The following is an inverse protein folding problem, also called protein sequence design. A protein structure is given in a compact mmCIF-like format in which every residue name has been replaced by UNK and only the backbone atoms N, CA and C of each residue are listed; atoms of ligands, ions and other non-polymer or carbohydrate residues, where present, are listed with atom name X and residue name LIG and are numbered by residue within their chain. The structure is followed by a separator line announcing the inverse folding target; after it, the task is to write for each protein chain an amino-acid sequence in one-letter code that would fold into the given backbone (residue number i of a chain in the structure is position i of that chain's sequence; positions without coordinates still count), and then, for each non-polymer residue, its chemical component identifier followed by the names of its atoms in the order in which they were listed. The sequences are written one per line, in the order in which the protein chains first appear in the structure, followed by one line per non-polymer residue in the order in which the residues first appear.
data_IF_317353911849
#
_entry.id   IF_317353911849
#
_cell.length_a   1.000
_cell.length_b   1.000
_cell.length_c   1.000
_cell.angle_alpha   90.00
_cell.angle_beta   90.00
_cell.angle_gamma   90.00
#
_symmetry.space_group_name_H-M   'P 1'
#
loop_
_entity.id
_entity.type
_entity.pdbx_description
1 polymer ?
#
# COMPACT_ATOMS: atom_id res chain seq x y z
N UNK A 1 -5.47 -17.88 -4.22
CA UNK A 1 -4.65 -17.70 -3.23
C UNK A 1 -3.67 -16.48 -3.84
N UNK A 2 -3.21 -16.61 -4.90
CA UNK A 2 -1.97 -15.54 -5.48
C UNK A 2 -3.32 -14.23 -6.35
N UNK A 3 -4.38 -15.26 -6.90
CA UNK A 3 -4.93 -13.57 -7.19
C UNK A 3 -5.28 -12.87 -6.00
N UNK A 4 -6.08 -13.56 -4.89
CA UNK A 4 -6.66 -12.59 -3.43
C UNK A 4 -5.17 -11.40 -3.65
N UNK A 5 -3.99 -12.03 -3.18
CA UNK A 5 -2.93 -11.11 -3.04
C UNK A 5 -2.57 -10.02 -4.12
N UNK A 6 -2.92 -10.61 -5.70
CA UNK A 6 -2.62 -9.28 -6.43
C UNK A 6 -3.92 -8.74 -6.42
N UNK A 7 -4.84 -8.83 -5.22
CA UNK A 7 -5.87 -7.76 -5.37
C UNK A 7 -5.57 -6.95 -4.26
N UNK A 8 -4.65 -7.25 -3.41
CA UNK A 8 -4.49 -6.23 -2.54
C UNK A 8 -3.01 -5.08 -2.98
N UNK A 9 -2.76 -5.31 -3.82
CA UNK A 9 -1.39 -4.91 -4.32
C UNK A 9 -2.00 -3.39 -4.57
N UNK A 10 -3.24 -2.97 -5.74
CA UNK A 10 -3.22 -1.92 -6.16
C UNK A 10 -3.53 -0.80 -4.74
N UNK A 11 -4.15 -0.83 -3.86
CA UNK A 11 -4.31 -0.10 -2.90
C UNK A 11 -2.68 0.31 -2.16
N UNK A 12 -2.39 -0.77 -2.18
CA UNK A 12 -0.83 -0.79 -1.77
C UNK A 12 0.52 0.28 -2.34
N UNK A 13 0.01 -0.28 -4.02
CA UNK A 13 0.50 0.69 -4.90
C UNK A 13 -0.07 1.84 -4.91
N UNK A 14 -0.87 2.46 -5.09
CA UNK A 14 -1.45 3.66 -5.49
C UNK A 14 -0.83 4.43 -4.01
N UNK A 15 -1.19 4.19 -2.91
CA UNK A 15 -0.65 4.76 -1.24
C UNK A 15 0.61 5.14 -1.60
N UNK A 16 1.15 4.22 -1.94
CA UNK A 16 3.02 4.28 -1.96
C UNK A 16 3.12 5.27 -2.82
N UNK A 17 2.98 4.91 -4.23
CA UNK A 17 3.13 5.54 -5.33
C UNK A 17 2.83 7.67 -5.35
N UNK A 18 1.86 7.57 -4.83
CA UNK A 18 0.93 9.08 -4.37
C UNK A 18 2.10 9.71 -3.37
N UNK A 19 2.56 8.99 -2.64
CA UNK A 19 3.56 9.49 -1.30
C UNK A 19 5.01 9.68 -2.34
N UNK A 20 5.55 8.64 -3.02
CA UNK A 20 6.65 8.74 -3.26
C UNK A 20 6.50 9.98 -4.30
N UNK A 21 5.69 10.44 -5.19
CA UNK A 21 5.04 11.45 -5.91
C UNK A 21 5.32 12.65 -5.24
N UNK A 22 4.38 12.98 -3.98
CA UNK A 22 4.55 14.20 -3.26
C UNK A 22 6.20 14.60 -2.80
N UNK A 23 6.74 13.51 -2.22
CA UNK A 23 7.97 13.78 -2.07
C UNK A 23 8.74 13.68 -3.10
N UNK A 24 8.90 13.43 -4.49
CA UNK A 24 9.68 13.74 -5.46
C UNK A 24 9.34 15.01 -6.09
N UNK A 25 8.25 15.88 -6.02
CA UNK A 25 7.96 16.92 -6.45
C UNK A 25 7.70 18.00 -5.57
N UNK A 26 7.52 18.10 -4.57
CA UNK A 26 7.12 18.98 -3.84
C UNK A 26 8.32 18.37 -1.92
N UNK A 27 8.95 17.65 -2.08
CA UNK A 27 9.86 17.63 -0.89
C UNK A 27 11.55 17.89 -1.52
N UNK A 28 11.61 18.99 -0.15
CA UNK A 28 12.97 19.36 -0.04
C UNK A 28 14.32 18.17 0.34
N UNK A 29 14.59 17.21 -0.48
CA UNK A 29 15.59 16.15 -0.78
C UNK A 29 16.44 16.80 -0.99
N UNK A 30 17.79 16.45 -0.56
CA UNK A 30 18.80 16.41 -1.31
C UNK A 30 18.82 15.67 -2.48
N UNK A 31 19.87 16.25 -3.96
CA UNK A 31 19.78 15.56 -5.01
C UNK A 31 20.08 14.06 -5.15
N UNK A 32 21.25 13.48 -4.02
CA UNK A 32 21.48 12.36 -4.20
C UNK A 32 20.49 11.69 -3.41
N UNK A 33 19.54 12.17 -2.59
CA UNK A 33 18.62 11.57 -2.30
C UNK A 33 17.26 10.81 -3.03
N UNK A 34 17.19 12.18 -3.55
CA UNK A 34 15.90 12.21 -5.23
C UNK A 34 16.44 10.94 -5.83
N UNK A 35 17.42 10.95 -6.53
CA UNK A 35 18.20 9.77 -7.05
C UNK A 35 17.72 8.46 -6.66
N UNK A 36 18.09 8.16 -5.06
CA UNK A 36 18.27 6.93 -5.10
C UNK A 36 16.79 7.04 -4.71
N UNK A 37 15.30 7.98 -4.54
CA UNK A 37 14.27 7.58 -4.43
C UNK A 37 13.63 7.13 -5.59
N UNK A 38 14.13 8.13 -7.12
CA UNK A 38 13.71 7.65 -8.10
C UNK A 38 13.45 6.42 -8.54
N UNK A 39 15.18 6.08 -8.40
CA UNK A 39 15.73 4.34 -8.94
C UNK A 39 14.78 3.09 -8.02
N UNK A 40 13.70 3.74 -7.17
CA UNK A 40 12.71 2.83 -6.58
C UNK A 40 11.24 3.11 -7.68
N UNK A 41 11.00 3.83 -8.43
CA UNK A 41 9.84 3.99 -9.16
C UNK A 41 9.94 2.55 -10.07
N UNK A 42 10.50 1.93 -10.09
CA UNK A 42 10.60 0.36 -11.47
C UNK A 42 10.21 -0.57 -10.24
N UNK A 43 10.46 -0.51 -9.03
CA UNK A 43 9.90 -1.32 -8.16
C UNK A 43 8.32 -1.14 -8.13
N UNK A 44 7.70 -0.08 -8.36
CA UNK A 44 6.09 -0.44 -8.50
C UNK A 44 5.71 -0.02 -9.48
N UNK A 45 6.04 -0.18 -10.78
CA UNK A 45 6.09 -0.41 -11.81
C UNK A 45 6.30 -2.05 -12.32
N UNK A 46 6.88 -2.70 -11.55
CA UNK A 46 6.89 -4.04 -11.84
C UNK A 46 5.85 -4.83 -10.93
N UNK A 47 5.69 -4.50 -9.93
CA UNK A 47 3.97 -4.53 -8.93
C UNK A 47 3.07 -4.65 -9.64
N UNK A 48 2.56 -2.88 -10.73
CA UNK A 48 1.81 -2.48 -11.14
C UNK A 48 1.82 -3.98 -12.34
N UNK A 49 2.72 -4.24 -12.63
CA UNK A 49 3.26 -5.18 -14.00
C UNK A 49 2.70 -6.79 -13.47
N UNK A 50 2.43 -7.04 -12.51
CA UNK A 50 2.09 -8.04 -12.22
C UNK A 50 0.54 -7.79 -11.27
N UNK A 51 -0.22 -6.63 -11.47
CA UNK A 51 -1.82 -6.79 -11.12
C UNK A 51 -2.22 -6.34 -12.66
N UNK A 52 -1.61 -6.24 -13.75
CA UNK A 52 -1.76 -6.00 -15.06
C UNK A 52 -2.07 -7.63 -15.62
N UNK A 53 -1.86 -8.88 -14.85
CA UNK A 53 -2.33 -10.18 -14.85
C UNK A 53 -3.70 -10.39 -14.83
N UNK A 54 -4.51 -9.31 -14.06
CA UNK A 54 -5.48 -9.68 -13.60
C UNK A 54 -6.30 -8.55 -14.25
N UNK A 55 -6.15 -7.14 -14.94
CA UNK A 55 -6.49 -6.48 -15.67
C UNK A 55 -5.78 -5.52 -16.44
N UNK A 56 -5.80 -5.29 -17.43
CA UNK A 56 -5.25 -5.01 -18.79
C UNK A 56 -5.08 -3.88 -18.66
N UNK A 57 -5.79 -2.88 -18.00
CA UNK A 57 -6.25 -1.31 -17.52
C UNK A 57 -4.88 -1.50 -16.82
N UNK A 58 -4.12 -2.14 -16.25
CA UNK A 58 -3.33 -1.65 -15.00
C UNK A 58 -1.55 -1.66 -16.15
N UNK A 59 -1.76 -1.79 -17.34
CA UNK A 59 -0.51 -1.80 -18.06
C UNK A 59 -0.48 -0.08 -18.47
N UNK A 60 -1.30 0.64 -18.34
CA UNK A 60 -1.83 2.11 -18.90
C UNK A 60 -0.71 2.90 -17.50
N UNK A 61 -0.88 2.28 -16.44
CA UNK A 61 0.06 2.61 -15.42
C UNK A 61 1.59 2.60 -14.96
N UNK A 62 2.02 0.79 -15.44
CA UNK A 62 2.69 0.56 -15.92
C UNK A 62 3.59 1.32 -17.00
N UNK A 63 2.89 1.79 -18.07
CA UNK A 63 3.65 2.59 -19.02
C UNK A 63 4.14 3.91 -18.90
N UNK A 64 3.16 4.45 -17.99
CA UNK A 64 3.26 5.43 -17.48
C UNK A 64 4.56 5.96 -16.79
N UNK A 65 4.69 5.11 -15.49
CA UNK A 65 5.49 5.18 -14.44
C UNK A 65 7.23 4.46 -15.42
N UNK A 66 6.88 3.88 -16.69
CA UNK A 66 8.57 3.62 -17.08
C UNK A 66 8.70 4.81 -18.35
N UNK A 67 7.78 5.11 -19.08
CA UNK A 67 8.04 5.82 -19.78
C UNK A 67 8.95 7.28 -18.85
N UNK A 68 8.04 7.93 -17.52
CA UNK A 68 8.78 8.37 -17.00
C UNK A 68 10.13 8.25 -16.42
N UNK A 69 10.09 7.03 -16.03
CA UNK A 69 11.75 6.46 -15.34
C UNK A 69 12.53 6.40 -16.93
N UNK A 70 12.10 6.30 -17.94
CA UNK A 70 13.21 6.37 -19.39
C UNK A 70 13.87 8.07 -19.19
N UNK A 71 12.60 8.69 -19.29
CA UNK A 71 13.51 10.20 -19.74
C UNK A 71 13.95 10.86 -18.67
N UNK A 72 13.92 10.75 -17.65
CA UNK A 72 14.46 10.88 -16.70
C UNK A 72 16.49 10.71 -15.68
N UNK A 73 16.87 11.32 -15.69
CA UNK A 73 18.08 11.18 -15.40
C UNK A 73 18.05 11.35 -13.98
N UNK A 74 18.36 10.07 -12.96
CA UNK A 74 17.64 9.67 -11.54
C UNK A 74 18.02 11.08 -10.48
N UNK A 75 18.95 12.31 -11.17
CA UNK A 75 19.32 13.23 -10.16
C UNK A 75 18.59 14.32 -10.54
N UNK A 76 18.01 14.87 -11.64
CA UNK A 76 16.94 15.53 -11.85
C UNK A 76 15.64 15.77 -12.13
N UNK A 77 15.40 14.67 -11.63
CA UNK A 77 13.35 14.22 -11.65
C UNK A 77 12.67 15.39 -11.54
N UNK A 78 13.33 16.24 -10.72
CA UNK A 78 12.46 17.84 -10.37
C UNK A 78 12.21 18.80 -12.03
N UNK A 79 13.32 18.82 -12.36
CA UNK A 79 14.01 19.82 -13.30
C UNK A 79 13.69 19.74 -14.60
N UNK A 80 13.80 18.57 -15.02
CA UNK A 80 13.78 17.84 -16.34
C UNK A 80 12.67 16.58 -16.43
N UNK A 81 12.27 16.27 -15.50
CA UNK A 81 11.17 15.08 -15.86
C UNK A 81 9.98 15.77 -16.15
N UNK A 82 9.22 14.45 -17.23
CA UNK A 82 7.76 14.98 -17.72
C UNK A 82 6.80 14.67 -16.02
N UNK A 83 6.51 15.62 -15.99
CA UNK A 83 6.16 15.57 -14.40
C UNK A 83 4.43 14.99 -14.72
N UNK A 84 4.07 15.99 -15.96
CA UNK A 84 2.59 15.18 -16.31
C UNK A 84 2.49 13.82 -16.18
N UNK A 85 3.51 13.11 -16.68
CA UNK A 85 3.31 11.28 -16.71
C UNK A 85 3.04 11.05 -15.68
N UNK A 86 4.17 11.36 -14.31
CA UNK A 86 3.85 10.60 -12.94
C UNK A 86 2.68 11.14 -12.26
N UNK A 87 1.77 12.39 -12.65
CA UNK A 87 0.62 12.79 -12.16
C UNK A 87 -0.23 11.69 -12.92
N UNK A 88 -0.13 11.79 -14.55
CA UNK A 88 -0.85 10.81 -14.95
C UNK A 88 -1.23 9.37 -14.51
N UNK A 89 0.00 8.86 -13.81
CA UNK A 89 0.11 7.19 -13.60
C UNK A 89 -0.96 7.91 -12.33
N UNK A 90 -0.72 8.53 -11.09
CA UNK A 90 -1.45 8.42 -10.14
C UNK A 90 -2.79 8.85 -10.10
N UNK A 91 -3.19 9.92 -11.46
CA UNK A 91 -4.73 9.37 -11.68
C UNK A 91 -5.25 8.12 -12.21
N UNK A 92 -4.53 7.52 -13.33
CA UNK A 92 -4.80 6.48 -13.54
C UNK A 92 -4.71 5.55 -12.39
N UNK A 93 -3.70 5.37 -11.14
CA UNK A 93 -3.64 4.33 -10.47
C UNK A 93 -5.14 5.06 -9.33
N UNK A 94 -5.21 6.07 -9.36
CA UNK A 94 -6.36 6.58 -8.98
C UNK A 94 -7.75 6.12 -8.76
N UNK A 95 -7.97 6.27 -10.31
CA UNK A 95 -9.28 5.28 -10.78
C UNK A 95 -9.54 4.28 -10.74
N UNK A 96 -8.34 2.99 -11.24
CA UNK A 96 -7.84 2.26 -10.86
C UNK A 96 -8.50 1.47 -9.67
N UNK A 97 -7.95 2.21 -8.25
CA UNK A 97 -8.42 1.67 -7.28
C UNK A 97 -9.92 2.24 -6.80
N UNK A 98 -10.62 3.46 -7.40
CA UNK A 98 -11.87 3.99 -6.88
C UNK A 98 -12.81 3.06 -7.30
N UNK A 99 -12.38 2.51 -9.03
CA UNK A 99 -13.44 1.42 -9.36
C UNK A 99 -13.84 -0.02 -8.52
N UNK A 100 -12.07 -0.62 -8.61
CA UNK A 100 -12.04 -1.43 -7.46
C UNK A 100 -12.80 -1.34 -5.92
N UNK A 101 -13.33 -0.23 -5.24
CA UNK A 101 -13.60 1.08 -4.31
C UNK A 101 -15.25 0.04 -4.19
N UNK A 102 -15.52 0.78 -5.67
CA UNK A 102 -16.83 0.95 -6.12
C UNK A 102 -17.74 -0.43 -6.41
N UNK A 103 -17.02 -1.37 -6.86
CA UNK A 103 -17.16 -2.64 -7.32
C UNK A 103 -17.38 -3.61 -6.00
N UNK A 104 -16.95 -3.31 -4.91
CA UNK A 104 -17.33 -3.79 -3.55
C UNK A 104 -18.53 -4.45 -3.50
N UNK A 105 -19.06 -5.63 -2.78
CA UNK A 105 -20.33 -5.88 -2.64
C UNK A 105 -21.31 -4.81 -1.46
N UNK A 106 -20.78 -4.68 -0.80
CA UNK A 106 -21.22 -4.02 0.18
C UNK A 106 -20.27 -2.84 1.01
N UNK A 107 -20.75 -1.41 1.69
CA UNK A 107 -20.40 -0.31 1.90
C UNK A 107 -18.97 -1.03 2.92
N UNK A 108 -18.95 -1.54 3.78
CA UNK A 108 -18.09 -2.12 4.55
C UNK A 108 -16.79 -2.13 4.11
N UNK A 109 -16.82 -3.34 3.14
CA UNK A 109 -16.23 -3.92 1.96
C UNK A 109 -15.50 -2.85 1.19
N UNK A 110 -16.00 -1.51 0.69
CA UNK A 110 -15.82 -0.67 0.26
C UNK A 110 -14.88 0.44 0.91
N UNK A 111 -15.14 0.48 1.67
CA UNK A 111 -14.77 1.38 2.85
C UNK A 111 -12.83 0.44 3.22
N UNK A 112 -13.29 -0.63 3.66
CA UNK A 112 -12.19 -1.22 3.63
C UNK A 112 -11.03 -1.36 2.56
N UNK A 113 -11.44 -1.61 1.43
CA UNK A 113 -10.41 -0.83 0.40
C UNK A 113 -10.10 0.15 0.01
N UNK A 114 -10.29 1.03 0.29
CA UNK A 114 -10.20 2.45 0.67
C UNK A 114 -8.96 3.01 1.91
N UNK A 115 -9.23 1.80 3.26
CA UNK A 115 -8.25 1.87 3.80
C UNK A 115 -7.02 1.41 3.48
N UNK A 116 -7.22 0.10 2.68
CA UNK A 116 -6.12 -0.76 2.18
C UNK A 116 -4.95 0.30 1.91
N UNK A 117 -5.52 1.48 0.84
CA UNK A 117 -4.72 2.80 0.38
C UNK A 117 -3.70 2.89 2.00
N UNK A 118 -4.27 3.30 2.26
CA UNK A 118 -3.15 3.86 3.80
C UNK A 118 -2.76 3.20 4.27
N UNK A 119 -3.06 1.77 4.84
CA UNK A 119 -2.42 0.89 5.42
C UNK A 119 -1.79 0.38 4.91
N UNK A 120 -1.65 -0.21 3.92
CA UNK A 120 -0.77 -0.85 3.02
C UNK A 120 0.18 -0.08 2.35
N UNK A 121 -0.22 0.53 1.49
CA UNK A 121 0.48 1.99 1.36
C UNK A 121 1.47 2.88 2.21
N UNK A 122 0.96 3.29 3.40
CA UNK A 122 2.09 3.37 4.32
C UNK A 122 3.37 3.02 4.66
N UNK A 123 2.66 1.76 4.71
CA UNK A 123 3.95 0.17 4.99
C UNK A 123 5.20 -0.01 3.95
N UNK A 124 4.26 0.13 2.85
CA UNK A 124 5.18 -0.34 1.68
C UNK A 124 6.09 0.89 1.08
N UNK A 125 5.45 2.38 1.24
CA UNK A 125 5.94 3.57 1.33
C UNK A 125 7.25 3.84 1.96
N UNK A 126 7.21 3.28 3.28
CA UNK A 126 8.35 3.19 4.53
C UNK A 126 9.10 2.05 4.13
N UNK A 127 9.06 1.25 4.06
CA UNK A 127 9.94 0.05 3.10
C UNK A 127 10.85 0.84 1.91
N UNK A 128 10.45 1.29 0.95
CA UNK A 128 11.01 1.96 0.10
C UNK A 128 11.52 3.25 0.22
N UNK A 129 11.28 3.72 1.33
CA UNK A 129 12.37 4.76 1.74
C UNK A 129 13.43 4.27 3.11
N UNK A 130 13.18 3.53 2.96
CA UNK A 130 14.34 2.70 4.46
C UNK A 130 15.21 2.09 3.10
N UNK A 131 14.78 1.72 1.98
CA UNK A 131 15.58 1.03 1.15
C UNK A 131 16.47 2.13 0.46
N UNK A 132 15.78 2.68 -0.34
CA UNK A 132 16.38 4.42 -0.50
C UNK A 132 16.88 5.01 -0.30
N UNK A 133 17.72 4.81 1.68
CA UNK A 133 18.19 5.62 2.56
C UNK A 133 17.41 7.01 2.41
N UNK A 134 16.74 6.83 3.32
CA UNK A 134 16.14 8.40 3.33
C UNK A 134 16.80 8.92 4.35
N UNK A 135 16.66 10.54 4.60
CA UNK A 135 16.63 11.02 6.38
C UNK A 135 15.50 11.72 6.38
N UNK A 136 14.28 11.07 6.06
CA UNK A 136 13.03 11.74 6.90
C UNK A 136 12.54 11.43 7.40
N UNK A 137 13.48 11.50 8.86
CA UNK A 137 13.14 11.06 9.91
C UNK A 137 11.23 11.45 10.51
N UNK A 138 10.71 12.74 9.70
CA UNK A 138 10.02 12.63 9.91
C UNK A 138 8.48 11.37 9.52
N UNK A 139 8.91 10.81 8.16
CA UNK A 139 7.95 10.21 7.66
C UNK A 139 8.00 8.50 8.33
N UNK A 140 9.41 8.56 9.13
CA UNK A 140 9.60 7.37 9.64
C UNK A 140 8.17 7.40 11.04
N UNK A 141 8.17 8.46 11.63
CA UNK A 141 7.42 8.48 12.57
C UNK A 141 5.50 8.76 12.32
N UNK A 142 5.23 9.55 11.09
CA UNK A 142 4.21 9.97 10.59
C UNK A 142 3.33 8.28 10.05
N UNK A 143 4.07 7.58 8.65
CA UNK A 143 3.53 6.41 8.29
C UNK A 143 3.49 5.60 9.40
N UNK A 144 4.20 5.11 10.63
CA UNK A 144 3.44 3.57 11.30
C UNK A 144 2.22 4.47 12.36
N UNK A 145 2.05 5.49 12.78
CA UNK A 145 0.82 6.09 13.30
C UNK A 145 -0.40 6.28 11.79
N UNK A 146 -0.10 6.25 11.11
CA UNK A 146 -1.30 6.79 9.75
C UNK A 146 -1.80 4.88 9.72
N UNK A 147 -0.27 4.64 9.58
CA UNK A 147 -0.73 2.59 9.75
C UNK A 147 -1.62 2.55 11.03
N UNK A 148 -1.54 2.74 12.04
CA UNK A 148 -2.15 2.26 12.98
C UNK A 148 -3.66 2.46 13.19
N UNK A 149 -3.60 4.01 12.75
CA UNK A 149 -5.31 4.75 12.63
C UNK A 149 -5.69 4.03 11.73
N UNK A 150 -5.58 3.71 10.46
CA UNK A 150 -5.85 2.75 9.22
C UNK A 150 -5.90 1.43 10.03
N UNK A 151 -5.63 0.58 10.33
CA UNK A 151 -5.16 -0.38 10.67
C UNK A 151 -6.77 -0.55 12.06
N UNK A 152 -6.59 0.14 13.25
CA UNK A 152 -8.07 0.56 13.87
C UNK A 152 -9.06 0.49 13.30
N UNK A 153 -9.05 1.75 12.21
CA UNK A 153 -10.72 1.63 11.10
C UNK A 153 -10.73 0.10 10.24
N UNK A 154 -9.94 -0.21 9.90
CA UNK A 154 -10.11 -1.48 9.24
C UNK A 154 -10.55 -2.80 9.54
N UNK A 155 -9.97 -2.83 11.49
CA UNK A 155 -10.78 -3.72 12.27
C UNK A 155 -12.47 -3.35 12.48
N UNK A 156 -12.26 -1.84 12.83
CA UNK A 156 -13.92 -1.44 12.72
C UNK A 156 -14.42 -1.83 11.47
N UNK A 157 -14.39 -1.79 10.30
CA UNK A 157 -14.90 -2.25 8.89
C UNK A 157 -15.44 -3.53 9.17
N UNK A 158 -14.33 -4.66 9.42
CA UNK A 158 -14.24 -6.05 9.43
C UNK A 158 -15.05 -6.11 10.50
N UNK A 159 -15.53 -5.39 11.26
CA UNK A 159 -16.38 -5.83 12.42
C UNK A 159 -17.82 -5.61 11.86
N UNK A 160 -18.21 -4.51 11.15
CA UNK A 160 -19.28 -4.02 10.59
C UNK A 160 -19.50 -5.66 9.27
N UNK A 161 -18.68 -5.80 8.44
CA UNK A 161 -18.67 -6.96 7.63
C UNK A 161 -18.93 -8.45 8.57
N UNK A 162 -18.88 -8.63 9.66
CA UNK A 162 -18.87 -9.84 9.86
C UNK A 162 -20.72 -9.89 10.68
N UNK A 163 -20.52 -9.27 10.83
CA UNK A 163 -22.53 -8.15 11.29
C UNK A 163 -23.24 -8.62 10.28
N UNK A 164 -22.75 -8.51 9.15
CA UNK A 164 -23.83 -8.95 7.75
C UNK A 164 -24.32 -10.12 7.88
N UNK A 165 -23.19 -11.43 8.30
CA UNK A 165 -22.91 -12.87 8.01
C UNK A 165 -23.96 -13.95 8.96
N UNK A 166 -24.83 -14.54 8.23
CA UNK A 166 -25.64 -15.57 8.85
C UNK A 166 -24.84 -16.30 10.23
N UNK A 167 -25.48 -16.73 10.98
CA UNK A 167 -24.72 -17.27 12.51
C UNK A 167 -24.13 -18.88 11.64
N UNK A 168 -24.02 -19.67 10.96
CA UNK A 168 -23.81 -20.84 10.38
C UNK A 168 -22.46 -19.97 9.91
N UNK A 169 -22.43 -19.47 8.80
CA UNK A 169 -21.31 -18.66 8.19
C UNK A 169 -20.47 -18.17 9.05
N UNK A 170 -20.68 -17.04 10.32
CA UNK A 170 -20.39 -16.58 10.92
C UNK A 170 -19.34 -17.51 11.61
N UNK A 171 -19.52 -18.62 12.03
CA UNK A 171 -19.39 -19.61 13.17
C UNK A 171 -18.11 -20.45 12.23
N UNK A 172 -18.61 -20.57 10.99
CA UNK A 172 -17.56 -21.47 10.56
C UNK A 172 -16.13 -20.31 9.95
N UNK A 173 -16.31 -19.31 9.66
CA UNK A 173 -15.05 -18.05 9.53
C UNK A 173 -14.39 -17.20 10.58
N UNK A 174 -14.90 -18.01 11.59
CA UNK A 174 -14.32 -16.95 12.98
C UNK A 174 -13.19 -16.80 13.64
N UNK A 175 -12.43 -17.91 13.35
CA UNK A 175 -11.16 -18.93 13.60
C UNK A 175 -9.92 -18.09 12.50
N UNK A 176 -10.55 -17.75 11.37
CA UNK A 176 -10.31 -17.14 10.43
C UNK A 176 -10.06 -15.94 10.76
N UNK A 177 -10.93 -14.88 10.75
CA UNK A 177 -10.72 -13.68 11.10
C UNK A 177 -9.89 -13.10 12.57
N UNK A 178 -9.96 -14.49 13.25
CA UNK A 178 -9.41 -13.63 14.57
C UNK A 178 -7.80 -13.73 14.01
N UNK A 179 -7.41 -15.13 13.38
CA UNK A 179 -6.34 -15.34 12.85
C UNK A 179 -5.67 -14.01 12.00
N UNK A 180 -6.20 -13.63 10.96
CA UNK A 180 -6.45 -12.53 10.24
C UNK A 180 -6.13 -11.38 11.33
N UNK A 181 -6.87 -11.26 12.15
CA UNK A 181 -6.46 -10.07 13.21
C UNK A 181 -5.33 -9.93 14.03
N UNK A 182 -4.63 -11.10 14.71
CA UNK A 182 -3.48 -11.30 15.26
C UNK A 182 -2.69 -11.18 14.33
N UNK A 183 -2.74 -11.35 12.95
CA UNK A 183 -1.58 -10.73 12.05
C UNK A 183 -1.38 -9.93 11.77
N UNK A 184 -2.50 -8.73 11.91
CA UNK A 184 -2.57 -7.37 11.86
C UNK A 184 -1.94 -6.64 12.61
N UNK A 185 -2.36 -7.39 13.83
CA UNK A 185 -1.94 -6.83 15.44
C UNK A 185 -0.45 -6.71 15.25
N UNK A 186 0.51 -8.54 15.11
CA UNK A 186 1.60 -8.50 14.87
C UNK A 186 2.51 -7.73 13.60
N UNK A 187 1.52 -7.83 12.86
CA UNK A 187 2.40 -6.24 11.36
C UNK A 187 2.30 -5.19 12.15
N UNK A 188 1.81 -4.53 12.69
CA UNK A 188 1.79 -3.04 13.37
C UNK A 188 2.94 -2.89 14.15
N UNK A 189 2.70 -4.08 15.57
CA UNK A 189 3.73 -4.18 16.84
C UNK A 189 5.27 -4.62 16.35
N UNK A 190 6.02 -4.98 15.08
CA UNK A 190 6.49 -5.60 14.08
C UNK A 190 6.87 -4.23 13.83
N UNK A 191 6.16 -3.47 13.07
CA UNK A 191 6.39 -2.20 12.09
C UNK A 191 6.99 -1.10 13.08
N UNK A 192 5.66 -0.97 14.49
CA UNK A 192 5.87 0.55 15.40
C UNK A 192 7.54 -0.05 16.25
N UNK A 193 8.33 -1.21 16.08
CA UNK A 193 9.23 -1.59 16.72
C UNK A 193 10.26 -0.73 17.32
N UNK A 194 10.68 -0.32 15.87
CA UNK A 194 11.62 0.66 15.87
C UNK A 194 11.40 2.14 16.53
N UNK A 195 10.08 2.70 16.53
CA UNK A 195 9.88 3.85 17.61
C UNK A 195 10.00 3.07 18.95
N UNK A 196 9.19 2.26 19.11
CA UNK A 196 9.53 1.65 20.66
C UNK A 196 10.87 1.41 21.17
N UNK A 197 11.69 1.03 20.20
CA UNK A 197 13.53 1.02 20.67
C UNK A 197 14.13 1.98 20.39
N UNK A 198 13.50 3.07 19.60
CA UNK A 198 14.23 4.58 19.65
C UNK A 198 15.36 4.43 18.60
N UNK A 199 15.23 3.34 17.81
CA UNK A 199 15.83 2.82 16.42
C UNK A 199 15.18 3.11 15.14
N UNK A 200 16.50 3.20 14.12
CA UNK A 200 16.42 3.34 12.67
C UNK A 200 15.15 2.50 11.94
N UNK A 201 14.29 2.93 11.36
CA UNK A 201 13.85 1.47 11.26
C UNK A 201 14.86 0.81 9.79
N UNK A 202 14.98 -0.86 10.16
CA UNK A 202 15.16 -1.79 9.61
C UNK A 202 14.59 -2.14 8.11
N UNK A 203 15.22 -2.54 6.99
CA UNK A 203 14.47 -2.91 5.97
C UNK A 203 13.85 -4.40 6.24
N UNK A 204 14.40 -5.41 6.92
CA UNK A 204 14.48 -6.57 7.22
C UNK A 204 12.53 -6.40 8.12
N UNK A 205 13.41 -5.59 9.10
CA UNK A 205 11.72 -5.52 9.92
C UNK A 205 10.66 -4.65 9.25
N UNK A 206 10.88 -3.83 7.98
CA UNK A 206 9.48 -3.66 7.67
C UNK A 206 8.68 -4.13 6.80
N UNK A 207 9.80 -5.39 6.00
CA UNK A 207 9.44 -6.04 5.12
C UNK A 207 8.76 -7.14 5.90
N UNK A 208 9.32 -7.72 7.21
CA UNK A 208 8.47 -8.19 7.57
C UNK A 208 7.24 -8.17 7.82
N UNK A 209 7.02 -6.44 8.19
CA UNK A 209 5.94 -6.01 8.74
C UNK A 209 4.86 -6.22 6.96
N UNK A 210 5.50 -5.99 6.48
CA UNK A 210 4.29 -5.59 5.04
C UNK A 210 3.88 -7.14 4.55
N UNK A 211 4.93 -8.17 4.71
CA UNK A 211 4.33 -9.35 4.65
C UNK A 211 3.49 -10.04 5.65
N UNK A 212 3.85 -9.52 7.10
CA UNK A 212 2.43 -10.30 7.85
C UNK A 212 1.07 -8.91 7.31
N UNK A 213 1.28 -7.52 6.83
CA UNK A 213 0.11 -6.89 6.92
C UNK A 213 -0.64 -7.56 5.16
N UNK A 214 0.24 -7.83 4.47
CA UNK A 214 0.07 -8.60 3.24
C UNK A 214 -1.02 -10.32 3.11
N UNK A 215 -0.34 -10.81 4.48
CA UNK A 215 -0.80 -11.64 4.50
C UNK A 215 -2.41 -12.16 5.24
N UNK A 216 -2.29 -10.62 6.18
CA UNK A 216 -3.81 -10.25 6.94
C UNK A 216 -4.96 -10.11 6.37
N UNK A 217 -4.24 -8.85 5.53
CA UNK A 217 -5.44 -8.40 4.09
C UNK A 217 -5.97 -9.48 3.19
N UNK A 218 -4.99 -10.12 2.73
CA UNK A 218 -5.57 -11.08 1.69
C UNK A 218 -6.43 -12.13 2.32
N UNK A 219 -6.00 -12.68 3.94
CA UNK A 219 -7.09 -13.06 4.25
C UNK A 219 -8.50 -13.02 4.77
N UNK A 220 -8.27 -11.57 5.49
CA UNK A 220 -9.40 -10.75 5.86
C UNK A 220 -10.45 -10.49 4.38
N UNK A 221 -9.87 -10.44 3.19
CA UNK A 221 -10.47 -10.04 2.11
C UNK A 221 -11.63 -11.44 1.74
N UNK A 222 -11.45 -12.41 1.97
CA UNK A 222 -12.00 -13.61 1.73
C UNK A 222 -13.32 -13.12 2.37
N UNK A 223 -13.35 -12.41 4.16
CA UNK A 223 -14.46 -11.80 4.91
C UNK A 223 -15.36 -11.17 3.69
N UNK A 224 -14.88 -9.92 3.34
CA UNK A 224 -15.28 -8.95 2.49
C UNK A 224 -16.31 -9.89 1.42
N UNK A 225 -15.75 -10.99 0.59
CA UNK A 225 -16.68 -11.29 -0.87
C UNK A 225 -17.48 -12.22 0.02
N UNK A 226 -17.78 -12.87 1.21
CA UNK A 226 -18.18 -13.47 1.52
C UNK A 226 -19.84 -12.95 2.47
N UNK A 227 -19.57 -11.90 2.79
CA UNK A 227 -20.56 -10.88 3.45
C UNK A 227 -21.18 -9.79 2.19
N UNK A 228 -21.49 -10.77 0.85
CA UNK A 228 -22.13 -10.21 -0.14
C UNK A 228 -23.36 -11.33 -0.17
#
# INVERSE_FOLDING_TARGET
MIQQLLLTFPPMLFGAQALLTLLLIKGDICPGQRGRLHKMLPSIGILWLAVASLRIEAFMIVFAIFYFYSQVQTKKTREKGPLWALHLANGLAFAYVSIQVIEQPHWAASASMALMVFFLGAVFAQLLLVIARSRLQAFHRILPVTGVVSGMLLVVMSLFSAYQLDEVTLNSVTQHILASLAMLIMAIVVWCWHIFTHKTPNKVQVAAALLLALASMTSLQGLFLLSA
#
